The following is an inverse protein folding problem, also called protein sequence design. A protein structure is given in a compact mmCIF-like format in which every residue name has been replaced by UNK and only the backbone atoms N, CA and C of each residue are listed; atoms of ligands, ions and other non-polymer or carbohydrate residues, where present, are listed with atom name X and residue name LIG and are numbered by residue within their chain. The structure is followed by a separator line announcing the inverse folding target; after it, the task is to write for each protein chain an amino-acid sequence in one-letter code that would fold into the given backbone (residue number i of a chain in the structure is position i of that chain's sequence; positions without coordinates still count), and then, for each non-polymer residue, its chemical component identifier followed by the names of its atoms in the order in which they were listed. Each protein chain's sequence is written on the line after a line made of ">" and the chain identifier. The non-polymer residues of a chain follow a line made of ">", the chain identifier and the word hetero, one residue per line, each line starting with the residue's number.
data_IF_967329923582
#
_entry.id   IF_967329923582
#
_cell.length_a   1.000
_cell.length_b   1.000
_cell.length_c   1.000
_cell.angle_alpha   90.00
_cell.angle_beta   90.00
_cell.angle_gamma   90.00
#
_symmetry.space_group_name_H-M   'P 1'
#
loop_
_entity.id
_entity.type
_entity.pdbx_description
1 polymer ?
#
# COMPACT_ATOMS: atom_id res chain seq x y z
N UNK A 1 -41.17 -39.40 2.17
CA UNK A 1 -40.10 -40.31 2.76
C UNK A 1 -38.49 -39.76 2.64
N UNK A 2 -38.13 -40.10 1.28
CA UNK A 2 -36.42 -40.28 1.21
C UNK A 2 -35.89 -38.79 1.42
N UNK A 3 -36.59 -37.73 0.88
CA UNK A 3 -36.56 -36.34 0.74
C UNK A 3 -35.88 -35.59 1.98
N UNK A 4 -36.76 -35.97 2.75
CA UNK A 4 -36.58 -35.91 4.33
C UNK A 4 -35.54 -36.30 5.00
N UNK A 5 -35.19 -37.64 4.45
CA UNK A 5 -33.77 -38.35 5.43
C UNK A 5 -33.00 -37.56 4.46
N UNK A 6 -33.02 -37.39 3.25
CA UNK A 6 -31.24 -36.24 2.87
C UNK A 6 -31.14 -35.29 3.51
N UNK A 7 -32.63 -34.45 3.62
CA UNK A 7 -32.21 -33.26 4.38
C UNK A 7 -31.67 -33.25 5.38
N UNK A 8 -31.83 -34.16 6.40
CA UNK A 8 -31.41 -34.50 8.02
C UNK A 8 -29.94 -34.38 7.63
N UNK A 9 -29.84 -35.84 6.70
CA UNK A 9 -28.37 -36.03 6.79
C UNK A 9 -27.59 -34.52 6.12
N UNK A 10 -28.09 -34.04 5.19
CA UNK A 10 -27.48 -32.84 5.09
C UNK A 10 -27.17 -31.78 6.03
N UNK A 11 -28.23 -31.59 6.60
CA UNK A 11 -28.38 -31.01 7.95
C UNK A 11 -26.95 -31.24 8.63
N UNK A 12 -27.07 -32.20 9.13
CA UNK A 12 -26.26 -32.74 10.20
C UNK A 12 -24.35 -32.69 9.55
N UNK A 13 -24.15 -32.86 8.29
CA UNK A 13 -23.00 -32.96 7.82
C UNK A 13 -23.01 -31.34 8.30
N UNK A 14 -23.29 -30.32 7.33
CA UNK A 14 -23.30 -29.15 7.44
C UNK A 14 -23.30 -28.63 8.64
N UNK A 15 -23.61 -29.51 10.33
CA UNK A 15 -23.62 -28.76 11.48
C UNK A 15 -21.74 -29.47 11.37
N UNK A 16 -21.56 -30.15 11.56
CA UNK A 16 -20.01 -31.38 11.81
C UNK A 16 -19.25 -30.25 10.94
N UNK A 17 -19.49 -30.09 9.92
CA UNK A 17 -18.34 -29.11 9.12
C UNK A 17 -18.07 -27.40 8.90
N UNK A 18 -19.06 -27.22 10.24
CA UNK A 18 -19.35 -25.30 10.28
C UNK A 18 -19.92 -24.38 8.84
N UNK A 19 -20.42 -25.68 7.84
CA UNK A 19 -20.92 -25.11 6.74
C UNK A 19 -22.55 -24.66 7.11
N UNK A 20 -23.05 -23.67 5.98
CA UNK A 20 -24.19 -22.82 5.84
C UNK A 20 -25.18 -23.86 5.32
N UNK A 21 -26.37 -24.39 6.30
CA UNK A 21 -27.59 -25.23 5.62
C UNK A 21 -28.80 -24.00 5.30
N UNK A 22 -28.59 -24.01 3.93
CA UNK A 22 -29.83 -22.87 3.39
C UNK A 22 -30.51 -24.07 2.14
N UNK A 23 -31.36 -24.35 2.45
CA UNK A 23 -32.96 -25.69 1.70
C UNK A 23 -33.17 -24.82 0.64
N UNK A 24 -33.99 -23.77 1.24
CA UNK A 24 -34.74 -22.93 0.67
C UNK A 24 -34.14 -22.04 -0.91
N UNK A 25 -32.93 -22.12 -0.51
CA UNK A 25 -31.66 -21.63 -1.41
C UNK A 25 -31.82 -19.95 -1.37
N UNK A 26 -31.83 -19.38 -0.39
CA UNK A 26 -32.30 -17.39 0.19
C UNK A 26 -30.56 -16.77 -0.42
N UNK A 27 -31.04 -16.00 -0.23
CA UNK A 27 -29.82 -14.97 -1.11
C UNK A 27 -29.21 -14.23 0.25
N UNK A 28 -28.20 -14.87 0.96
CA UNK A 28 -27.41 -14.66 2.32
C UNK A 28 -26.38 -13.53 2.11
N UNK A 29 -25.97 -13.35 1.70
CA UNK A 29 -24.77 -12.46 0.69
C UNK A 29 -23.37 -13.63 1.21
N UNK A 30 -23.79 -15.02 1.53
CA UNK A 30 -22.77 -15.64 1.75
C UNK A 30 -21.39 -16.34 0.37
N UNK A 31 -22.11 -15.43 -0.48
CA UNK A 31 -21.27 -15.47 -2.10
C UNK A 31 -20.05 -14.37 -1.48
N UNK A 32 -20.27 -13.10 -0.99
CA UNK A 32 -19.45 -11.91 -0.71
C UNK A 32 -18.70 -12.35 0.31
N UNK A 33 -19.33 -12.58 1.69
CA UNK A 33 -18.32 -12.76 2.39
C UNK A 33 -17.38 -13.88 2.48
N UNK A 34 -17.29 -15.31 1.26
CA UNK A 34 -16.43 -16.09 1.37
C UNK A 34 -15.43 -15.55 0.68
N UNK A 35 -15.77 -14.43 -0.27
CA UNK A 35 -14.42 -13.95 -0.98
C UNK A 35 -13.34 -13.06 -0.42
N UNK A 36 -11.93 -14.33 -0.79
CA UNK A 36 -11.23 -13.50 0.23
C UNK A 36 -10.35 -12.09 -0.38
N UNK A 37 -10.30 -11.65 0.97
CA UNK A 37 -9.82 -10.27 0.62
C UNK A 37 -8.59 -9.81 -0.26
N UNK A 38 -8.80 -8.60 -1.00
CA UNK A 38 -7.60 -8.61 -2.26
C UNK A 38 -6.51 -7.32 -1.76
N UNK A 39 -7.58 -6.84 -0.52
CA UNK A 39 -6.37 -5.28 -0.24
C UNK A 39 -4.87 -5.61 0.51
N UNK A 40 -4.24 -6.37 0.93
CA UNK A 40 -3.03 -6.67 0.62
C UNK A 40 -2.15 -6.49 -0.26
N UNK A 41 -2.67 -7.68 -1.33
CA UNK A 41 -1.81 -7.74 -2.68
C UNK A 41 -2.59 -6.16 -3.51
N UNK A 42 -3.25 -5.37 -3.31
CA UNK A 42 -3.71 -3.92 -3.96
C UNK A 42 -2.53 -3.00 -3.42
N UNK A 43 -2.52 -2.86 -1.66
CA UNK A 43 -1.50 -2.26 -0.80
C UNK A 43 -0.19 -2.34 -1.28
N UNK A 44 0.02 -3.73 -1.69
CA UNK A 44 1.76 -3.83 -2.32
C UNK A 44 2.10 -3.99 -3.91
N UNK A 45 1.31 -2.69 -4.37
CA UNK A 45 0.80 -2.43 -6.06
C UNK A 45 2.66 -1.77 -6.53
N UNK A 46 3.14 -0.53 -5.26
CA UNK A 46 3.93 -0.49 -5.32
C UNK A 46 5.28 -0.70 -4.36
N UNK A 47 6.51 -1.09 -4.60
CA UNK A 47 7.40 -1.28 -4.12
C UNK A 47 7.45 -0.43 -2.38
N UNK A 48 7.53 -0.93 -1.71
CA UNK A 48 7.56 -0.28 -0.41
C UNK A 48 8.89 0.39 -0.43
N UNK A 49 8.84 1.80 0.03
CA UNK A 49 10.04 2.85 -0.02
C UNK A 49 11.13 1.54 1.05
N UNK A 50 12.08 1.06 0.68
CA UNK A 50 13.96 0.88 0.94
C UNK A 50 14.82 1.60 1.45
N UNK A 51 16.09 1.55 1.98
CA UNK A 51 17.03 2.14 2.55
C UNK A 51 17.04 3.47 2.10
N UNK A 52 16.86 4.60 2.36
CA UNK A 52 17.04 5.67 1.36
C UNK A 52 18.15 6.54 1.75
N UNK A 53 19.01 7.34 0.79
CA UNK A 53 20.36 7.96 1.05
C UNK A 53 20.64 8.68 2.75
N UNK A 54 19.45 9.30 2.82
CA UNK A 54 19.55 9.48 4.54
C UNK A 54 19.38 8.43 5.18
N UNK A 55 19.53 7.08 5.52
CA UNK A 55 19.31 6.41 5.98
C UNK A 55 20.68 5.73 6.02
N UNK A 56 21.25 5.66 4.94
CA UNK A 56 22.77 5.46 4.40
C UNK A 56 23.97 6.68 5.21
N UNK A 57 23.54 7.94 4.94
CA UNK A 57 23.76 9.25 5.78
C UNK A 57 24.10 8.61 7.37
N UNK A 58 23.25 8.43 8.08
CA UNK A 58 22.65 7.70 9.60
C UNK A 58 23.67 6.76 9.75
N UNK A 59 23.89 5.80 8.84
CA UNK A 59 24.39 4.62 9.27
C UNK A 59 25.69 4.81 9.46
N UNK A 60 26.09 6.06 8.75
CA UNK A 60 28.25 6.39 8.64
C UNK A 60 28.73 7.35 9.35
N UNK A 61 27.42 8.18 9.60
CA UNK A 61 27.49 9.45 10.73
C UNK A 61 29.04 9.03 12.06
N UNK A 62 28.15 8.02 12.75
CA UNK A 62 29.02 7.88 13.86
C UNK A 62 30.25 7.31 13.64
N UNK A 63 30.83 6.49 12.30
CA UNK A 63 32.04 6.48 11.56
C UNK A 63 32.98 7.47 11.57
N UNK A 64 32.05 8.97 11.48
CA UNK A 64 33.18 10.44 10.98
C UNK A 64 32.81 10.37 9.78
N UNK A 65 32.07 9.42 9.10
CA UNK A 65 32.25 9.49 7.41
C UNK A 65 31.12 10.48 7.26
N UNK A 66 31.59 11.46 6.16
CA UNK A 66 30.50 12.07 5.13
C UNK A 66 29.95 11.74 3.70
N UNK A 67 29.21 11.90 3.47
CA UNK A 67 28.52 11.16 2.10
C UNK A 67 27.68 12.46 1.14
N UNK A 68 28.11 12.27 0.03
CA UNK A 68 27.53 13.81 -0.83
C UNK A 68 26.30 12.86 -1.90
N UNK A 69 25.12 13.44 -1.64
CA UNK A 69 23.86 13.39 -2.59
C UNK A 69 23.95 14.11 -3.46
N UNK A 70 24.46 13.86 -4.72
CA UNK A 70 25.08 14.55 -5.99
C UNK A 70 23.67 15.31 -6.57
N UNK A 71 22.66 14.25 -6.50
CA UNK A 71 21.45 14.71 -7.20
C UNK A 71 20.50 15.54 -6.48
N UNK A 72 20.72 15.82 -5.33
CA UNK A 72 20.45 16.91 -4.45
C UNK A 72 21.42 18.39 -4.15
N UNK A 73 22.19 17.71 -4.08
CA UNK A 73 23.59 19.30 -4.57
C UNK A 73 22.80 20.11 -5.88
N UNK A 74 22.86 19.27 -7.06
CA UNK A 74 22.40 19.36 -8.34
C UNK A 74 21.00 20.79 -8.09
N UNK A 75 20.11 19.40 -7.81
CA UNK A 75 18.72 20.28 -7.42
C UNK A 75 18.79 21.81 -6.42
N UNK A 76 19.58 21.37 -5.72
CA UNK A 76 20.06 22.72 -4.61
C UNK A 76 20.74 23.65 -5.74
N UNK A 77 21.92 23.51 -6.58
CA UNK A 77 22.38 24.57 -7.49
C UNK A 77 21.31 25.13 -8.00
N UNK A 78 20.48 23.92 -8.98
CA UNK A 78 19.37 24.58 -10.15
C UNK A 78 18.16 25.68 -9.17
N UNK A 79 17.83 25.59 -8.48
CA UNK A 79 16.68 26.08 -7.36
C UNK A 79 17.38 27.64 -7.10
N UNK A 80 18.90 27.94 -6.92
CA UNK A 80 19.76 28.69 -6.76
C UNK A 80 20.09 29.14 -7.55
N UNK A 81 20.34 28.62 -8.82
CA UNK A 81 20.38 29.31 -9.97
C UNK A 81 18.64 30.01 -10.18
N UNK A 82 17.44 29.44 -10.36
CA UNK A 82 16.60 30.13 -10.77
C UNK A 82 16.13 31.33 -9.87
N UNK A 83 15.95 31.18 -8.46
CA UNK A 83 15.68 32.03 -7.39
C UNK A 83 16.63 33.30 -7.64
N UNK A 84 18.07 33.09 -8.07
CA UNK A 84 18.94 34.06 -8.28
C UNK A 84 18.68 34.88 -9.66
N UNK A 85 18.00 34.16 -10.89
CA UNK A 85 17.83 34.88 -11.95
C UNK A 85 16.60 35.23 -11.58
N UNK A 86 15.08 34.83 -10.89
CA UNK A 86 13.61 35.44 -10.26
C UNK A 86 14.07 37.29 -9.91
N UNK A 87 15.32 36.81 -9.03
CA UNK A 87 15.66 37.90 -8.23
C UNK A 87 16.19 39.10 -8.74
N UNK A 88 17.40 38.90 -8.89
CA UNK A 88 18.21 39.52 -10.10
C UNK A 88 16.96 39.89 -11.24
N UNK A 89 16.58 39.66 -11.88
CA UNK A 89 15.27 39.85 -12.79
C UNK A 89 14.35 40.91 -12.10
N UNK A 90 13.76 40.73 -10.85
CA UNK A 90 12.59 41.54 -10.13
C UNK A 90 13.13 42.75 -9.49
N UNK A 91 14.83 42.83 -9.51
CA UNK A 91 15.54 43.96 -9.08
C UNK A 91 15.58 44.73 -10.36
N UNK A 92 15.75 44.17 -11.56
CA UNK A 92 16.31 45.09 -12.55
C UNK A 92 14.97 45.99 -13.24
N UNK A 93 13.75 45.36 -12.61
CA UNK A 93 12.52 45.98 -13.62
C UNK A 93 11.57 47.17 -12.78
N UNK A 94 12.74 47.13 -11.45
CA UNK A 94 11.54 47.76 -10.55
C UNK A 94 12.16 49.64 -10.07
N UNK A 95 13.19 49.89 -11.31
CA UNK A 95 13.65 50.69 -11.33
C UNK A 95 13.14 51.88 -12.80
#
# INVERSE_FOLDING_TARGET
>A
MAQSRILDLVKTQCRIFSLNFNPQRLRLGNKILRQRLRGPALAAWYPKKTVSFRDLQNTYKPLGLTTFDEAEDDREEAIQMSVGFYTRFALLHTD
#
